data_IF_825299924771
#
_entry.id   IF_825299924771
#
_cell.length_a   1.000
_cell.length_b   1.000
_cell.length_c   1.000
_cell.angle_alpha   90.00
_cell.angle_beta   90.00
_cell.angle_gamma   90.00
#
_symmetry.space_group_name_H-M   'P 1'
#
loop_
_entity.id
_entity.type
_entity.pdbx_description
1 polymer ?
#
# COMPACT_ATOMS: atom_id res chain seq x y z
N UNK A 1 -5.03 14.90 14.50
CA UNK A 1 -5.54 13.96 13.77
C UNK A 1 -5.01 12.75 13.85
N UNK A 2 -6.59 12.09 13.04
CA UNK A 2 -6.18 10.95 13.11
C UNK A 2 -6.72 9.90 11.83
N UNK A 3 -5.42 9.07 11.63
CA UNK A 3 -5.29 8.42 10.32
C UNK A 3 -6.21 6.90 10.10
N UNK A 4 -6.82 6.81 9.61
CA UNK A 4 -7.91 5.54 9.14
C UNK A 4 -7.18 4.84 8.35
N UNK A 5 -6.79 3.58 8.97
CA UNK A 5 -6.09 2.43 7.78
C UNK A 5 -7.39 1.54 7.44
N UNK A 6 -7.06 1.43 6.33
CA UNK A 6 -8.23 0.04 5.49
C UNK A 6 -7.30 -0.82 5.64
N UNK A 7 -7.10 -2.07 5.99
CA UNK A 7 -6.13 -2.94 5.72
C UNK A 7 -6.58 -3.91 4.43
N UNK A 8 -5.65 -4.38 3.75
CA UNK A 8 -6.19 -5.02 2.57
C UNK A 8 -4.98 -6.12 2.32
N UNK A 9 -4.58 -6.79 3.38
CA UNK A 9 -3.40 -7.88 3.62
C UNK A 9 -3.79 -9.16 3.50
N UNK A 10 -4.95 -9.37 4.11
CA UNK A 10 -5.81 -10.86 4.19
C UNK A 10 -4.82 -11.52 5.67
N UNK A 11 -4.41 -11.11 6.38
CA UNK A 11 -3.32 -11.48 7.51
C UNK A 11 -4.04 -10.83 8.88
N UNK A 12 -4.08 -11.58 9.59
CA UNK A 12 -4.33 -11.32 10.85
C UNK A 12 -3.05 -10.86 12.01
N UNK A 13 -2.26 -11.71 12.00
CA UNK A 13 -1.37 -11.00 12.23
C UNK A 13 -0.05 -9.90 11.72
N UNK A 14 -0.21 -9.67 10.48
CA UNK A 14 0.19 -8.44 10.43
C UNK A 14 -0.38 -7.41 10.53
N UNK A 15 -1.96 -7.54 10.30
CA UNK A 15 -2.57 -6.25 11.21
C UNK A 15 -2.79 -5.94 12.44
N UNK A 16 -2.59 -7.18 13.11
CA UNK A 16 -2.49 -6.80 14.54
C UNK A 16 -0.87 -6.48 15.04
N UNK A 17 0.21 -6.87 14.43
CA UNK A 17 1.63 -6.43 14.76
C UNK A 17 2.05 -4.70 14.52
N UNK A 18 0.91 -4.34 13.34
CA UNK A 18 1.29 -3.09 12.76
C UNK A 18 -0.13 -2.11 13.80
N UNK A 19 -0.71 -2.71 13.64
CA UNK A 19 -2.04 -1.85 15.04
C UNK A 19 -1.44 -1.32 16.35
N UNK A 20 -0.64 -2.64 16.80
CA UNK A 20 -0.58 -2.38 17.97
C UNK A 20 0.72 -1.61 17.95
N UNK A 21 1.78 -1.54 17.31
CA UNK A 21 2.96 -0.92 16.91
C UNK A 21 2.56 0.73 16.39
N UNK A 22 2.15 1.08 15.90
CA UNK A 22 1.40 2.50 15.76
C UNK A 22 0.98 2.62 17.29
N UNK A 23 -0.11 2.26 17.68
CA UNK A 23 -0.54 2.59 19.31
C UNK A 23 0.48 2.87 19.64
N UNK A 24 1.55 2.02 20.12
CA UNK A 24 2.47 2.58 20.94
C UNK A 24 3.12 3.64 20.43
N UNK A 25 3.33 4.18 18.94
CA UNK A 25 4.41 4.89 18.93
C UNK A 25 3.82 6.34 18.70
N UNK A 26 2.10 5.98 18.55
CA UNK A 26 1.41 7.36 17.79
C UNK A 26 0.29 7.70 18.93
N UNK A 27 -0.08 6.96 20.11
CA UNK A 27 -0.60 7.01 21.14
C UNK A 27 -2.11 7.04 20.04
N UNK A 28 -2.47 6.64 19.29
CA UNK A 28 -3.57 6.59 19.50
C UNK A 28 -4.15 7.17 17.49
N UNK A 29 -3.02 7.82 17.32
CA UNK A 29 -2.71 8.73 15.93
C UNK A 29 -3.09 7.67 14.31
N UNK A 30 -3.19 6.48 14.82
CA UNK A 30 -3.97 5.63 13.61
C UNK A 30 -4.54 4.82 13.57
N UNK A 31 -5.98 4.24 13.21
CA UNK A 31 -6.72 3.43 14.15
C UNK A 31 -7.28 2.79 12.60
N UNK A 32 -7.91 1.36 12.98
CA UNK A 32 -7.86 0.23 11.90
C UNK A 32 -9.24 0.60 11.57
N UNK A 33 -10.09 0.57 10.42
CA UNK A 33 -11.36 0.94 10.28
C UNK A 33 -11.89 0.24 9.08
N UNK A 34 -11.05 -1.23 8.89
CA UNK A 34 -11.78 -2.11 8.60
C UNK A 34 -10.48 -2.98 7.70
N UNK A 35 -11.03 -4.25 7.24
CA UNK A 35 -10.24 -5.16 6.37
C UNK A 35 -10.84 -5.82 5.05
N UNK A 36 -10.38 -5.58 3.96
CA UNK A 36 -10.68 -5.90 2.80
C UNK A 36 -9.92 -7.21 2.79
N UNK A 37 -10.32 -8.75 2.57
CA UNK A 37 -10.05 -9.91 2.34
C UNK A 37 -9.85 -10.68 1.13
N UNK A 38 -10.20 -9.63 -0.35
CA UNK A 38 -9.98 -10.08 -1.43
C UNK A 38 -10.46 -8.44 -2.12
N UNK A 39 -9.76 -8.20 -3.31
CA UNK A 39 -9.65 -7.25 -4.23
C UNK A 39 -10.98 -6.34 -4.75
N UNK A 40 -11.88 -7.01 -5.04
CA UNK A 40 -13.27 -6.57 -5.33
C UNK A 40 -13.86 -5.98 -3.84
N UNK A 41 -13.43 -5.73 -2.97
CA UNK A 41 -13.96 -5.36 -1.79
C UNK A 41 -13.29 -4.17 -1.20
N UNK A 42 -12.24 -3.47 -1.81
CA UNK A 42 -11.62 -2.72 -1.69
C UNK A 42 -12.20 -0.89 -1.81
N UNK A 43 -13.12 -0.87 -3.53
CA UNK A 43 -13.60 -0.14 -3.70
C UNK A 43 -14.77 0.53 -3.05
N UNK A 44 -15.67 -0.88 -1.90
CA UNK A 44 -16.51 -0.34 -1.69
C UNK A 44 -16.91 -0.27 -0.18
N UNK A 45 -15.33 -1.06 0.86
CA UNK A 45 -15.03 -0.78 1.96
C UNK A 45 -14.02 1.13 1.95
N UNK A 46 -13.09 1.14 0.77
CA UNK A 46 -13.05 2.27 0.95
C UNK A 46 -14.42 3.87 0.80
N UNK A 47 -15.09 3.11 0.60
CA UNK A 47 -16.64 4.14 0.74
C UNK A 47 -16.95 4.08 1.41
N UNK A 48 -17.08 3.04 2.18
CA UNK A 48 -18.19 3.26 3.40
C UNK A 48 -17.47 3.56 4.83
N UNK A 49 -15.79 3.50 4.68
CA UNK A 49 -14.77 3.68 5.89
C UNK A 49 -14.70 4.81 6.14
N UNK A 50 -14.33 5.63 4.99
CA UNK A 50 -13.77 6.43 4.91
C UNK A 50 -12.39 6.57 5.22
N UNK A 51 -11.36 5.84 4.71
CA UNK A 51 -10.25 5.36 5.41
C UNK A 51 -9.28 6.93 4.24
N UNK A 52 -8.70 6.61 4.93
CA UNK A 52 -6.91 7.88 4.29
C UNK A 52 -5.95 7.13 3.71
N UNK A 53 -5.99 5.96 4.36
CA UNK A 53 -4.62 5.10 3.63
C UNK A 53 -4.92 3.34 3.70
N UNK A 54 -4.76 3.44 2.39
CA UNK A 54 -4.83 1.50 1.80
C UNK A 54 -3.47 1.08 2.15
N UNK A 55 -3.36 0.13 2.75
CA UNK A 55 -2.18 -0.54 3.10
C UNK A 55 -2.90 -1.94 2.01
N UNK A 56 -2.02 -2.27 0.82
CA UNK A 56 -2.37 -3.45 0.25
C UNK A 56 -1.35 -4.44 -0.12
N UNK A 57 -1.52 -5.25 0.32
CA UNK A 57 -0.55 -6.50 -0.19
C UNK A 57 -0.77 -7.32 -1.89
N UNK A 58 0.11 -7.55 -2.30
CA UNK A 58 0.13 -8.14 -4.04
C UNK A 58 -0.66 -9.20 -4.05
N UNK A 59 -0.04 -10.19 -2.78
CA UNK A 59 -1.13 -11.41 -2.89
C UNK A 59 -2.65 -11.10 -2.58
N UNK A 60 -2.97 -10.42 -2.49
CA UNK A 60 -4.58 -10.57 -2.28
C UNK A 60 -5.11 -10.96 -3.47
N UNK A 61 -6.37 -11.87 -2.98
CA UNK A 61 -6.96 -12.50 -4.04
C UNK A 61 -8.18 -12.15 -4.59
N UNK A 62 -8.48 -11.95 -5.66
CA UNK A 62 -9.48 -11.88 -6.70
C UNK A 62 -8.80 -11.51 -8.10
N UNK A 63 -9.90 -11.42 -8.73
CA UNK A 63 -9.76 -11.47 -10.24
C UNK A 63 -9.76 -10.18 -11.03
N UNK A 64 -10.02 -9.15 -10.26
CA UNK A 64 -9.33 -7.52 -11.09
C UNK A 64 -7.92 -7.61 -11.21
N UNK A 65 -7.47 -6.93 -12.24
CA UNK A 65 -6.35 -6.57 -12.42
C UNK A 65 -5.38 -5.62 -11.07
N UNK A 66 -4.56 -6.03 -10.98
CA UNK A 66 -4.08 -4.62 -10.26
C UNK A 66 -3.36 -3.16 -10.29
N UNK A 67 -2.95 -3.05 -11.49
CA UNK A 67 -3.48 -1.77 -11.85
C UNK A 67 -4.38 -1.18 -12.20
N UNK A 68 -5.83 -2.01 -12.29
CA UNK A 68 -7.09 -1.53 -12.76
C UNK A 68 -7.39 -1.01 -11.88
N UNK A 69 -7.24 -1.98 -10.44
CA UNK A 69 -7.93 -1.75 -9.43
C UNK A 69 -7.49 -0.42 -8.52
N UNK A 70 -6.21 -0.47 -8.92
CA UNK A 70 -5.32 1.47 -7.97
C UNK A 70 -5.75 2.07 -8.59
N UNK A 71 -5.95 2.11 -10.23
CA UNK A 71 -5.77 2.97 -11.01
C UNK A 71 -7.49 3.78 -10.78
N UNK A 72 -8.56 2.62 -10.29
CA UNK A 72 -10.16 3.31 -9.96
C UNK A 72 -9.62 3.79 -8.67
N UNK A 73 -8.92 3.11 -7.45
CA UNK A 73 -8.90 3.85 -6.50
C UNK A 73 -8.26 5.31 -6.14
N UNK A 74 -7.24 5.51 -7.29
CA UNK A 74 -6.69 6.67 -7.52
C UNK A 74 -7.15 7.60 -8.20
N UNK A 75 -8.45 7.55 -9.04
CA UNK A 75 -9.07 8.08 -9.98
C UNK A 75 -10.79 8.42 -8.66
N UNK A 76 -11.00 7.54 -8.04
CA UNK A 76 -11.84 7.60 -7.15
C UNK A 76 -12.13 8.07 -5.62
N UNK A 77 -10.71 8.26 -5.26
CA UNK A 77 -10.38 8.84 -3.88
C UNK A 77 -8.79 9.00 -4.24
N UNK A 78 -8.82 10.43 -5.09
CA UNK A 78 -7.39 10.97 -4.92
C UNK A 78 -7.02 11.41 -3.90
N UNK A 79 -7.32 11.11 -2.91
CA UNK A 79 -6.50 11.74 -0.85
C UNK A 79 -6.37 10.84 -0.96
N UNK A 80 -6.67 9.34 -0.81
CA UNK A 80 -6.29 8.18 -0.17
C UNK A 80 -4.86 7.71 -0.98
N UNK A 81 -4.08 7.76 0.72
CA UNK A 81 -2.63 7.06 0.31
C UNK A 81 -2.85 5.77 0.20
N UNK A 82 -1.74 4.92 -0.69
CA UNK A 82 -1.84 3.37 -1.03
C UNK A 82 0.22 3.65 -0.70
N UNK A 83 -0.40 2.06 0.00
CA UNK A 83 0.98 1.90 0.46
C UNK A 83 1.18 -0.07 -0.32
N UNK A 84 2.48 -0.43 -0.84
CA UNK A 84 1.61 -1.29 -1.65
C UNK A 84 2.98 -2.06 -0.53
N UNK A 85 2.54 -3.30 -0.61
CA UNK A 85 3.12 -4.76 -0.40
C UNK A 85 3.31 -5.52 -1.09
N UNK A 86 4.62 -5.54 -1.62
CA UNK A 86 4.83 -6.12 -3.25
C UNK A 86 5.40 -7.77 -3.02
N UNK A 87 5.14 -8.38 -3.47
CA UNK A 87 6.44 -10.05 -4.04
C UNK A 87 8.03 -9.18 -4.18
N UNK A 88 8.54 -9.74 -4.53
CA UNK A 88 10.52 -9.68 -5.29
C UNK A 88 9.93 -9.71 -6.35
N UNK A 89 10.10 -8.21 -6.96
CA UNK A 89 9.99 -7.66 -8.15
C UNK A 89 11.37 -7.29 -8.65
N UNK A 90 11.87 -7.52 -9.76
CA UNK A 90 13.27 -6.71 -10.07
C UNK A 90 12.47 -5.26 -10.67
N UNK A 91 13.95 -4.38 -11.08
CA UNK A 91 14.08 -3.32 -11.04
C UNK A 91 13.46 -2.52 -12.31
N UNK A 92 13.20 -3.72 -13.40
CA UNK A 92 12.58 -3.18 -14.22
C UNK A 92 10.91 -3.63 -14.74
N UNK A 93 10.55 -4.10 -13.46
CA UNK A 93 9.12 -4.50 -13.15
C UNK A 93 8.12 -3.63 -14.09
N UNK A 94 7.46 -4.06 -15.02
CA UNK A 94 5.89 -3.12 -15.25
C UNK A 94 5.17 -2.49 -14.39
N UNK A 95 4.72 -3.48 -13.42
CA UNK A 95 3.84 -3.32 -12.37
C UNK A 95 4.24 -2.50 -11.50
N UNK A 96 5.55 -2.16 -11.12
CA UNK A 96 6.39 -1.19 -10.15
C UNK A 96 6.14 0.34 -10.94
N UNK A 97 6.70 0.02 -11.98
CA UNK A 97 6.60 0.97 -12.76
C UNK A 97 4.94 2.16 -13.29
N UNK A 98 3.89 0.65 -13.12
CA UNK A 98 2.47 1.09 -13.36
C UNK A 98 2.33 1.74 -11.92
N UNK A 99 2.36 1.56 -11.24
CA UNK A 99 2.27 1.94 -9.56
C UNK A 99 2.37 3.39 -9.87
N UNK A 100 4.60 3.45 -9.81
CA UNK A 100 4.91 4.89 -9.64
C UNK A 100 4.39 6.50 -10.48
N UNK A 101 3.89 5.62 -11.63
CA UNK A 101 2.83 6.25 -13.02
C UNK A 101 1.64 6.74 -12.18
N UNK A 102 1.17 5.63 -11.57
CA UNK A 102 -0.08 6.37 -10.57
C UNK A 102 0.12 7.31 -9.38
N UNK A 103 1.96 7.57 -8.97
CA UNK A 103 1.75 7.94 -7.78
C UNK A 103 1.71 7.75 -7.03
N UNK A 104 2.09 6.08 -6.80
CA UNK A 104 2.33 5.27 -5.47
C UNK A 104 3.83 5.27 -5.14
N UNK A 105 4.08 6.15 -4.00
CA UNK A 105 5.69 5.92 -3.61
C UNK A 105 5.92 5.15 -2.60
N UNK A 106 5.06 4.49 -1.86
CA UNK A 106 5.07 3.60 -0.61
C UNK A 106 4.81 2.28 -1.31
N UNK A 107 5.71 1.87 -1.71
CA UNK A 107 6.47 0.67 -2.06
C UNK A 107 7.27 -0.29 -1.55
N UNK A 108 6.74 -1.26 -0.55
CA UNK A 108 8.03 -2.41 -0.34
C UNK A 108 7.89 -3.94 -0.98
N UNK A 109 8.92 -4.00 -1.38
CA UNK A 109 8.83 -5.78 -1.84
C UNK A 109 9.75 -6.52 -1.21
N UNK A 110 9.55 -7.31 -1.30
CA UNK A 110 10.45 -8.72 -0.58
C UNK A 110 10.06 -9.79 -0.61
N UNK A 111 10.57 -10.95 0.03
CA UNK A 111 9.78 -12.37 -0.19
C UNK A 111 9.23 -11.98 1.40
N UNK A 112 10.07 -11.68 2.15
CA UNK A 112 9.72 -11.27 3.93
C UNK A 112 9.20 -9.36 3.87
N UNK A 113 8.60 -9.24 4.27
CA UNK A 113 8.54 -7.88 4.65
C UNK A 113 8.50 -7.38 5.67
N UNK A 114 9.46 -7.26 6.41
CA UNK A 114 9.60 -7.08 8.31
C UNK A 114 8.12 -6.10 8.90
N UNK A 115 7.15 -6.60 10.00
CA UNK A 115 6.58 -5.43 10.40
C UNK A 115 7.11 -3.86 10.57
N UNK A 116 8.50 -3.71 11.52
CA UNK A 116 8.89 -2.83 11.68
C UNK A 116 8.83 -1.91 10.52
N UNK A 117 9.46 -2.23 9.20
CA UNK A 117 8.99 -2.00 8.14
C UNK A 117 8.30 -1.18 7.50
N UNK A 118 6.79 -1.93 7.67
CA UNK A 118 5.70 -1.61 7.45
C UNK A 118 5.11 -0.28 8.39
N UNK A 119 5.57 -0.18 9.56
CA UNK A 119 5.28 0.55 10.09
C UNK A 119 6.06 1.87 9.99
N UNK A 120 7.69 1.78 9.79
CA UNK A 120 8.55 3.13 9.06
C UNK A 120 7.51 3.77 8.18
N UNK A 121 7.38 3.16 6.91
CA UNK A 121 6.76 3.77 6.19
C UNK A 121 5.37 4.37 6.09
N UNK A 122 4.60 3.69 6.77
CA UNK A 122 3.86 4.63 7.62
C UNK A 122 3.28 5.97 8.00
N UNK A 123 4.24 5.62 8.90
CA UNK A 123 4.68 6.63 9.63
C UNK A 123 5.52 8.14 8.95
N UNK A 124 6.95 7.87 7.87
CA UNK A 124 7.54 8.47 7.24
C UNK A 124 7.24 7.99 5.47
N UNK A 125 6.39 8.68 4.94
CA UNK A 125 5.93 8.53 3.78
C UNK A 125 6.84 8.66 2.18
N UNK A 126 6.73 8.19 1.91
CA UNK A 126 8.30 7.87 0.65
C UNK A 126 7.49 9.10 -0.24
N UNK A 127 8.63 9.57 -1.40
CA UNK A 127 8.08 9.94 -2.11
C UNK A 127 9.10 9.98 -3.51
N UNK A 128 8.92 10.40 -4.45
CA UNK A 128 9.33 9.54 -6.17
C UNK A 128 10.71 9.31 -6.23
N UNK A 129 11.82 10.09 -5.28
CA UNK A 129 12.94 9.74 -4.72
C UNK A 129 13.57 8.78 -4.44
N UNK A 130 12.64 7.92 -3.69
CA UNK A 130 12.87 6.72 -2.98
C UNK A 130 12.56 5.54 -3.59
N UNK A 131 11.83 5.36 -4.94
CA UNK A 131 11.53 5.12 -5.92
C UNK A 131 11.78 4.71 -7.50
N UNK A 132 12.73 6.15 -7.16
CA UNK A 132 13.61 6.07 -8.75
C UNK A 132 14.22 4.93 -8.92
N UNK A 133 14.97 4.18 -8.07
CA UNK A 133 15.46 3.19 -8.64
C UNK A 133 14.67 2.09 -9.28
N UNK A 134 13.18 1.99 -9.32
CA UNK A 134 12.74 1.35 -10.14
C UNK A 134 12.64 1.91 -11.57
N UNK A 135 12.77 2.94 -12.04
CA UNK A 135 12.59 3.40 -13.14
C UNK A 135 14.02 3.78 -13.98
N UNK A 136 15.14 4.01 -13.00
CA UNK A 136 16.60 4.49 -13.88
C UNK A 136 16.94 3.21 -14.57
N UNK A 137 17.39 1.88 -14.42
CA UNK A 137 17.43 0.72 -15.30
C UNK A 137 17.08 1.01 -16.07
N UNK A 138 15.44 0.77 -16.55
CA UNK A 138 14.47 0.67 -17.85
C UNK A 138 14.80 2.34 -18.52
N UNK A 139 14.83 3.25 -17.86
CA UNK A 139 15.43 4.52 -18.50
C UNK A 139 16.44 4.35 -19.01
N UNK A 140 17.67 4.09 -18.24
CA UNK A 140 19.08 3.85 -19.11
C UNK A 140 19.70 2.62 -20.01
N UNK A 141 18.32 1.92 -20.42
CA UNK A 141 18.81 0.81 -21.01
C UNK A 141 18.38 1.62 -22.35
N UNK A 142 17.60 2.31 -22.73
CA UNK A 142 17.49 2.87 -23.90
C UNK A 142 18.17 2.99 -25.18
#
# INVERSE_FOLDING_TARGET
MTHKILYAVNSKPIEDVVTRSLDAQTNGGYVKVGAAAYREKILPDLKQSGADILLYREDLKGSTDIFELLRQVRENFPNVRIIFMGNRHETTSRLICSLVFLGIYDILCGDTIPAAELVDIILHPHNFGDVAKYFLPSYMCD
#
